data_IF_363911080744
#
_entry.id   IF_363911080744
#
_cell.length_a   1.000
_cell.length_b   1.000
_cell.length_c   1.000
_cell.angle_alpha   90.00
_cell.angle_beta   90.00
_cell.angle_gamma   90.00
#
_symmetry.space_group_name_H-M   'P 1'
#
loop_
_entity.id
_entity.type
_entity.pdbx_description
1 polymer ?
#
# COMPACT_ATOMS: atom_id res chain seq x y z
N UNK A 1 1.33 -15.15 15.42
CA UNK A 1 -0.36 -15.03 15.34
C UNK A 1 -0.71 -13.97 15.11
N UNK A 2 -0.14 -12.47 15.56
CA UNK A 2 -0.52 -10.84 14.68
C UNK A 2 -0.48 -10.88 13.39
N UNK A 3 -0.15 -11.73 12.25
CA UNK A 3 -0.15 -11.48 10.75
C UNK A 3 -1.54 -11.90 10.46
N UNK A 4 -2.27 -12.96 11.00
CA UNK A 4 -3.58 -13.32 10.63
C UNK A 4 -4.69 -12.68 11.02
N UNK A 5 -4.37 -11.54 12.27
CA UNK A 5 -5.61 -10.54 12.48
C UNK A 5 -6.01 -9.70 11.84
N UNK A 6 -4.68 -9.02 11.46
CA UNK A 6 -4.55 -8.05 10.25
C UNK A 6 -5.55 -8.40 8.81
N UNK A 7 -5.46 -9.79 8.92
CA UNK A 7 -5.86 -9.94 7.15
C UNK A 7 -6.90 -10.58 7.18
N UNK A 8 -7.71 -11.02 8.21
CA UNK A 8 -8.70 -10.72 7.87
C UNK A 8 -9.67 -9.76 7.51
N UNK A 9 -8.80 -8.00 7.71
CA UNK A 9 -9.58 -6.89 7.82
C UNK A 9 -9.25 -6.33 6.05
N UNK A 10 -8.86 -6.92 5.37
CA UNK A 10 -8.24 -6.33 3.98
C UNK A 10 -9.63 -6.22 2.74
N UNK A 11 -10.79 -6.83 3.33
CA UNK A 11 -11.90 -7.02 2.27
C UNK A 11 -13.07 -5.96 2.77
N UNK A 12 -13.00 -5.20 4.08
CA UNK A 12 -13.94 -4.17 4.40
C UNK A 12 -13.28 -2.97 4.02
N UNK A 13 -12.23 -3.39 3.35
CA UNK A 13 -11.27 -1.92 3.21
C UNK A 13 -12.33 -2.08 1.41
N UNK A 14 -11.82 -2.85 0.41
CA UNK A 14 -12.64 -2.97 -0.99
C UNK A 14 -13.61 -2.10 -0.90
N UNK A 15 -14.46 -2.54 0.02
CA UNK A 15 -15.76 -2.28 0.37
C UNK A 15 -16.09 -0.26 0.58
N UNK A 16 -15.09 0.10 1.57
CA UNK A 16 -15.10 1.61 2.07
C UNK A 16 -14.23 2.07 0.60
N UNK A 17 -13.20 1.36 -0.28
CA UNK A 17 -13.08 2.44 -1.39
C UNK A 17 -13.29 2.09 -2.40
N UNK A 18 -14.36 0.98 -2.76
CA UNK A 18 -15.92 1.42 -3.53
C UNK A 18 -16.64 2.32 -3.46
N UNK A 19 -16.84 2.20 -2.13
CA UNK A 19 -17.65 3.75 -1.96
C UNK A 19 -17.41 5.20 -1.86
N UNK A 20 -15.96 5.51 -1.85
CA UNK A 20 -15.45 6.45 -1.70
C UNK A 20 -14.77 7.29 -3.25
N UNK A 21 -14.81 6.28 -3.94
CA UNK A 21 -14.40 6.49 -5.12
C UNK A 21 -15.12 7.63 -6.01
N UNK A 22 -16.25 8.62 -5.75
CA UNK A 22 -16.90 9.12 -7.10
C UNK A 22 -16.71 10.37 -6.62
N UNK A 23 -15.91 11.31 -6.01
CA UNK A 23 -15.99 12.80 -5.70
C UNK A 23 -14.98 13.24 -6.59
N UNK A 24 -15.47 13.78 -7.86
CA UNK A 24 -14.49 14.76 -8.60
C UNK A 24 -14.78 16.07 -8.56
N UNK A 25 -13.41 16.59 -8.29
CA UNK A 25 -13.58 18.10 -7.33
C UNK A 25 -13.89 18.53 -8.83
N UNK A 26 -15.17 19.45 -8.96
CA UNK A 26 -15.09 20.93 -10.10
C UNK A 26 -15.08 21.95 -9.57
N UNK A 27 -14.49 22.72 -9.83
CA UNK A 27 -14.36 24.09 -9.65
C UNK A 27 -15.34 24.92 -10.61
N UNK A 28 -16.84 24.95 -10.20
CA UNK A 28 -18.15 25.89 -10.35
C UNK A 28 -17.41 27.51 -10.36
N UNK A 29 -16.93 28.12 -11.69
CA UNK A 29 -17.46 29.52 -12.46
C UNK A 29 -18.15 30.35 -10.93
N UNK A 30 -18.37 31.34 -10.78
CA UNK A 30 -19.13 32.27 -10.17
C UNK A 30 -19.84 32.80 -11.01
N UNK A 31 -21.60 33.08 -10.99
CA UNK A 31 -22.13 33.66 -12.00
C UNK A 31 -22.74 34.83 -11.27
N UNK A 32 -22.17 36.05 -11.71
CA UNK A 32 -22.44 37.48 -12.20
C UNK A 32 -23.70 37.66 -11.81
N UNK A 33 -24.64 38.22 -10.80
CA UNK A 33 -25.69 39.21 -10.98
C UNK A 33 -26.97 38.91 -10.07
N UNK A 34 -27.28 39.80 -9.43
CA UNK A 34 -28.90 40.33 -9.03
C UNK A 34 -29.05 39.67 -7.32
N UNK A 35 -29.51 40.89 -7.11
CA UNK A 35 -29.96 41.07 -5.54
C UNK A 35 -31.32 40.68 -5.10
N UNK A 36 -31.73 40.11 -4.12
CA UNK A 36 -32.51 39.72 -3.35
C UNK A 36 -32.27 39.50 -1.65
N UNK A 37 -33.00 39.59 -0.98
CA UNK A 37 -32.85 39.96 0.74
C UNK A 37 -32.04 38.22 1.39
N UNK A 38 -31.19 38.57 2.20
CA UNK A 38 -30.71 37.74 2.81
C UNK A 38 -31.27 36.86 4.32
N UNK A 39 -32.04 35.71 4.16
CA UNK A 39 -32.39 34.72 5.48
C UNK A 39 -30.92 33.77 5.49
N UNK A 40 -30.52 33.69 6.28
CA UNK A 40 -29.66 32.64 6.22
C UNK A 40 -29.55 31.39 6.25
N UNK A 41 -29.03 30.79 5.32
CA UNK A 41 -29.02 29.41 4.86
C UNK A 41 -27.63 28.99 5.28
N UNK A 42 -28.06 28.20 6.37
CA UNK A 42 -26.99 27.04 6.88
C UNK A 42 -26.44 26.08 5.05
N UNK A 43 -25.42 26.07 4.51
CA UNK A 43 -25.01 25.52 3.62
C UNK A 43 -24.58 23.78 4.21
N UNK A 44 -26.11 23.31 3.60
CA UNK A 44 -26.37 21.91 3.71
C UNK A 44 -25.40 21.66 2.38
N UNK A 45 -24.33 21.07 2.57
CA UNK A 45 -23.70 20.34 1.52
C UNK A 45 -24.29 18.93 1.04
N UNK A 46 -25.76 19.03 0.35
CA UNK A 46 -26.03 17.65 -0.48
C UNK A 46 -25.43 17.24 -1.05
N UNK A 47 -24.69 16.36 -0.90
CA UNK A 47 -24.13 14.97 -1.79
C UNK A 47 -25.24 14.75 -2.52
N UNK A 48 -25.59 15.10 -3.55
CA UNK A 48 -25.88 14.58 -4.83
C UNK A 48 -24.88 12.69 -5.07
N UNK A 49 -25.82 11.81 -5.04
CA UNK A 49 -25.39 10.10 -5.49
C UNK A 49 -25.44 10.28 -7.13
N UNK A 50 -24.65 10.73 -7.44
CA UNK A 50 -24.37 10.32 -9.08
C UNK A 50 -23.15 9.41 -8.57
N UNK A 51 -23.78 8.16 -8.75
CA UNK A 51 -22.19 7.20 -8.54
C UNK A 51 -22.01 6.80 -9.82
N UNK A 52 -20.63 7.12 -10.16
CA UNK A 52 -20.08 6.81 -11.82
C UNK A 52 -20.22 5.71 -11.58
N UNK A 53 -20.00 4.48 -12.60
CA UNK A 53 -19.53 3.25 -12.36
C UNK A 53 -18.34 3.19 -11.84
N UNK A 54 -18.69 1.92 -10.59
CA UNK A 54 -17.62 2.08 -9.33
C UNK A 54 -16.53 1.00 -10.00
N UNK A 55 -15.17 2.24 -9.82
CA UNK A 55 -14.23 2.02 -10.35
C UNK A 55 -13.36 0.28 -9.95
N UNK A 56 -14.75 -0.74 -9.11
CA UNK A 56 -13.93 -1.50 -8.80
C UNK A 56 -15.26 -2.62 -8.52
N UNK A 57 -14.66 -3.51 -9.82
CA UNK A 57 -16.28 -4.66 -9.39
C UNK A 57 -15.95 -5.31 -8.82
N UNK A 58 -16.54 -5.84 -7.69
CA UNK A 58 -16.95 -7.23 -6.90
C UNK A 58 -16.39 -8.55 -8.24
N UNK A 59 -14.90 -9.30 -6.94
CA UNK A 59 -14.17 -10.31 -8.03
C UNK A 59 -13.83 -9.88 -8.56
N UNK A 60 -13.29 -8.89 -9.72
CA UNK A 60 -11.60 -8.05 -10.36
C UNK A 60 -10.81 -7.28 -9.23
N UNK A 61 -11.09 -7.21 -8.25
CA UNK A 61 -10.37 -6.53 -7.44
C UNK A 61 -9.97 -7.22 -6.12
N UNK A 62 -8.17 -7.16 -6.07
CA UNK A 62 -7.79 -6.98 -4.76
C UNK A 62 -7.01 -6.01 -3.39
N UNK A 63 -6.93 -6.49 -2.55
CA UNK A 63 -6.59 -5.81 -1.77
C UNK A 63 -4.77 -6.32 -1.29
N UNK A 64 -3.78 -5.69 -1.80
CA UNK A 64 -2.46 -5.68 -1.65
C UNK A 64 -2.50 -4.79 -0.35
N UNK A 65 -1.39 -5.30 0.71
CA UNK A 65 -0.77 -4.65 1.85
C UNK A 65 1.09 -5.39 1.33
N UNK A 66 1.84 -4.13 1.29
CA UNK A 66 2.90 -4.45 1.03
C UNK A 66 3.63 -4.11 2.52
N UNK A 67 4.04 -4.99 2.99
CA UNK A 67 4.97 -5.04 4.43
C UNK A 67 6.55 -5.08 4.34
N UNK A 68 7.27 -4.48 5.43
CA UNK A 68 8.87 -4.88 5.42
C UNK A 68 9.25 -6.06 5.66
N UNK A 69 8.24 -7.16 6.32
CA UNK A 69 8.92 -8.67 6.74
C UNK A 69 7.95 -9.69 5.63
N UNK A 70 6.77 -9.19 5.39
CA UNK A 70 5.93 -9.78 4.56
C UNK A 70 4.97 -8.78 4.21
N UNK A 71 4.49 -9.49 2.27
CA UNK A 71 3.43 -8.50 2.02
C UNK A 71 2.59 -9.83 1.64
N UNK A 72 1.03 -9.31 1.64
CA UNK A 72 -0.15 -9.75 1.55
C UNK A 72 -1.37 -9.61 0.47
N UNK A 73 -1.82 -10.31 0.27
CA UNK A 73 -2.99 -10.33 -1.01
C UNK A 73 -3.98 -10.28 -0.52
N UNK A 74 -4.99 -10.04 -0.91
CA UNK A 74 -6.59 -10.69 -0.53
C UNK A 74 -7.82 -10.59 -1.76
N UNK A 75 -8.59 -11.27 -1.88
CA UNK A 75 -9.03 -10.64 -3.05
C UNK A 75 -10.65 -11.99 -2.83
N UNK A 76 -11.71 -11.73 -3.45
CA UNK A 76 -13.23 -12.19 -3.86
C UNK A 76 -12.70 -13.58 -4.28
N UNK A 77 -13.01 -14.90 -3.52
CA UNK A 77 -13.39 -16.04 -4.39
C UNK A 77 -14.92 -16.38 -4.34
N UNK A 78 -15.73 -16.12 -5.38
CA UNK A 78 -16.78 -16.66 -6.07
C UNK A 78 -17.08 -18.26 -6.43
N UNK A 79 -16.20 -19.14 -6.32
CA UNK A 79 -16.14 -20.60 -6.63
C UNK A 79 -16.55 -21.35 -5.98
N UNK A 80 -17.16 -21.22 -4.57
CA UNK A 80 -18.12 -21.71 -3.63
C UNK A 80 -19.45 -21.66 -3.47
N UNK A 81 -20.27 -20.23 -4.09
CA UNK A 81 -21.36 -20.10 -3.86
C UNK A 81 -21.47 -19.22 -2.44
N UNK A 82 -20.34 -19.52 -1.96
CA UNK A 82 -20.62 -18.37 -0.39
C UNK A 82 -19.57 -17.41 -0.53
N UNK A 83 -19.61 -15.85 0.06
CA UNK A 83 -18.42 -15.40 -0.40
C UNK A 83 -17.20 -15.53 0.84
N UNK A 84 -16.25 -16.92 -0.25
CA UNK A 84 -15.33 -16.67 -0.03
C UNK A 84 -14.25 -16.14 -0.26
N UNK A 85 -12.99 -15.94 0.49
CA UNK A 85 -12.11 -15.02 0.23
C UNK A 85 -10.63 -15.57 0.16
N UNK A 86 -9.98 -15.74 -1.27
CA UNK A 86 -8.47 -15.88 -1.11
C UNK A 86 -7.73 -15.09 -0.14
N UNK A 87 -6.88 -15.67 0.43
CA UNK A 87 -5.61 -14.50 1.19
C UNK A 87 -4.34 -15.50 0.94
N UNK A 88 -3.33 -14.31 0.98
CA UNK A 88 -1.89 -14.94 0.85
C UNK A 88 -0.85 -13.91 1.37
N UNK A 89 -0.23 -14.57 1.99
CA UNK A 89 0.72 -13.94 3.01
C UNK A 89 2.33 -14.21 2.18
N UNK A 90 3.12 -13.70 1.87
CA UNK A 90 4.40 -14.06 1.09
C UNK A 90 5.66 -13.32 1.84
N UNK A 91 6.92 -13.68 1.71
CA UNK A 91 8.30 -13.04 2.63
C UNK A 91 8.35 -11.77 1.69
N UNK A 92 8.70 -10.70 1.92
CA UNK A 92 8.71 -9.20 1.56
C UNK A 92 10.38 -9.47 1.13
N UNK A 93 10.83 -10.33 0.36
CA UNK A 93 12.36 -10.65 -0.03
C UNK A 93 12.31 -10.28 -1.48
N UNK A 94 13.99 -9.87 -2.23
CA UNK A 94 13.72 -9.63 -3.65
C UNK A 94 15.20 -9.58 -3.77
N UNK A 95 16.26 -11.00 -4.84
CA UNK A 95 17.07 -10.81 -4.54
C UNK A 95 17.73 -10.85 -6.08
N UNK A 96 18.72 -10.25 -6.62
CA UNK A 96 19.27 -10.50 -7.98
C UNK A 96 20.48 -11.06 -7.96
N UNK A 97 20.27 -12.63 -9.17
CA UNK A 97 21.16 -13.54 -9.34
C UNK A 97 22.45 -13.03 -10.17
N UNK A 98 23.29 -13.63 -10.43
CA UNK A 98 24.71 -13.19 -11.08
C UNK A 98 24.41 -13.04 -13.03
N UNK A 99 23.18 -14.06 -12.59
CA UNK A 99 22.90 -14.16 -14.24
C UNK A 99 21.47 -12.55 -14.84
N UNK A 100 21.67 -12.04 -13.47
CA UNK A 100 20.70 -11.07 -13.47
C UNK A 100 19.30 -11.35 -14.04
N UNK A 101 19.00 -12.52 -13.04
CA UNK A 101 17.69 -13.17 -12.99
C UNK A 101 17.23 -12.37 -11.58
N UNK A 102 15.82 -11.72 -11.44
CA UNK A 102 15.52 -11.25 -10.37
C UNK A 102 14.42 -12.47 -9.68
N UNK A 103 14.86 -12.93 -8.37
CA UNK A 103 14.35 -13.97 -7.69
C UNK A 103 13.31 -12.74 -6.69
N UNK A 104 11.63 -13.86 -6.23
CA UNK A 104 10.84 -13.45 -5.21
C UNK A 104 10.76 -14.34 -4.06
N UNK A 105 10.12 -13.52 -2.75
CA UNK A 105 10.05 -13.98 -2.27
C UNK A 105 10.74 -15.54 -1.42
N UNK A 106 10.27 -17.23 -1.88
CA UNK A 106 11.18 -17.92 -0.91
C UNK A 106 12.09 -18.23 -1.86
N UNK A 107 12.43 -18.08 -2.97
CA UNK A 107 13.74 -18.23 -3.67
C UNK A 107 14.58 -17.25 -3.52
N UNK A 108 14.16 -15.58 -3.38
CA UNK A 108 14.82 -15.00 -2.98
C UNK A 108 15.49 -14.77 -1.19
N UNK A 109 14.28 -15.34 -0.67
CA UNK A 109 14.92 -15.51 1.09
C UNK A 109 16.05 -16.80 1.06
N UNK A 110 15.78 -18.00 0.43
CA UNK A 110 16.71 -19.15 0.34
C UNK A 110 18.46 -18.29 -0.51
N UNK A 111 17.95 -17.75 -1.19
CA UNK A 111 19.16 -16.62 -2.38
C UNK A 111 20.30 -16.36 -1.24
N UNK A 112 19.79 -15.84 0.22
CA UNK A 112 20.42 -15.02 1.00
C UNK A 112 21.57 -15.89 1.59
N UNK A 113 21.32 -17.15 1.86
CA UNK A 113 22.16 -17.80 1.88
C UNK A 113 23.54 -18.03 0.76
N UNK A 114 23.34 -17.83 0.09
CA UNK A 114 24.47 -17.88 -1.54
C UNK A 114 24.94 -16.69 -1.57
N UNK A 115 24.43 -15.67 -2.01
CA UNK A 115 24.07 -14.37 -1.89
C UNK A 115 23.64 -13.15 -1.28
N UNK A 116 24.05 -12.95 0.24
CA UNK A 116 23.25 -11.73 1.18
C UNK A 116 23.52 -10.64 0.49
N UNK A 117 24.65 -10.04 -0.05
CA UNK A 117 24.85 -8.73 -0.55
C UNK A 117 24.00 -8.33 -2.24
N UNK A 118 22.96 -9.23 -2.53
CA UNK A 118 22.08 -8.94 -3.44
C UNK A 118 21.01 -9.08 -3.33
N UNK A 119 20.60 -9.53 -2.11
CA UNK A 119 19.63 -10.24 -1.51
C UNK A 119 19.31 -9.01 -0.48
N UNK A 120 17.74 -8.85 -0.48
CA UNK A 120 17.19 -7.33 -0.53
C UNK A 120 15.90 -7.44 0.51
N UNK A 121 15.39 -7.30 1.37
CA UNK A 121 14.43 -7.33 2.64
C UNK A 121 14.31 -6.14 3.44
N UNK A 122 13.42 -5.69 3.65
CA UNK A 122 12.65 -4.69 4.49
C UNK A 122 12.70 -3.23 3.86
N UNK A 123 12.87 -3.56 2.93
CA UNK A 123 12.91 -1.93 1.85
C UNK A 123 11.51 -1.21 1.56
N UNK A 124 10.74 -1.45 2.00
CA UNK A 124 9.32 -0.98 2.48
C UNK A 124 9.23 0.04 3.35
N UNK A 125 9.93 0.11 4.05
CA UNK A 125 10.19 0.95 4.79
C UNK A 125 10.98 2.54 4.79
N UNK A 126 11.72 2.07 3.52
CA UNK A 126 12.49 2.93 2.80
C UNK A 126 11.79 4.18 1.53
N UNK A 127 10.77 3.16 1.17
CA UNK A 127 10.17 3.93 0.23
C UNK A 127 9.88 5.73 0.60
N UNK A 128 10.30 6.46 -0.17
CA UNK A 128 10.61 7.98 -0.51
C UNK A 128 11.32 8.67 0.87
N UNK A 129 12.07 7.63 1.42
CA UNK A 129 13.32 8.22 2.55
C UNK A 129 14.19 9.09 1.60
N UNK A 130 14.91 9.92 2.96
CA UNK A 130 16.09 10.25 2.35
C UNK A 130 17.02 9.62 3.20
N UNK A 131 18.08 9.22 2.87
CA UNK A 131 19.84 8.96 3.80
C UNK A 131 20.10 9.89 4.83
N UNK A 132 19.34 10.71 5.31
CA UNK A 132 19.75 11.40 6.68
C UNK A 132 18.59 11.26 7.71
N UNK A 133 17.34 10.26 6.92
CA UNK A 133 16.34 9.96 8.07
C UNK A 133 16.73 8.75 9.39
N UNK A 134 15.97 9.11 10.20
CA UNK A 134 16.67 7.90 11.16
C UNK A 134 16.27 6.49 10.97
N UNK A 135 14.92 6.27 10.23
CA UNK A 135 14.58 5.13 10.07
C UNK A 135 15.63 4.48 8.65
N UNK A 136 16.05 5.38 8.16
CA UNK A 136 17.32 4.65 7.23
C UNK A 136 18.55 4.52 7.56
N UNK A 137 18.94 5.50 8.35
CA UNK A 137 20.06 5.09 8.95
C UNK A 137 20.29 3.61 9.87
N UNK A 138 18.87 3.35 10.66
CA UNK A 138 18.53 2.10 11.80
C UNK A 138 18.57 0.93 11.06
N UNK A 139 17.60 1.01 9.58
CA UNK A 139 17.86 0.42 8.56
C UNK A 139 19.03 0.11 7.99
N UNK A 140 19.97 1.11 7.39
CA UNK A 140 21.77 0.19 7.04
C UNK A 140 22.39 0.12 8.51
N UNK A 141 21.71 -0.20 9.59
CA UNK A 141 22.34 -1.16 10.57
C UNK A 141 22.09 -2.39 10.80
N UNK A 142 20.75 -2.48 10.15
CA UNK A 142 20.64 -4.10 10.15
C UNK A 142 20.77 -4.76 8.33
N UNK A 143 20.76 -4.23 7.85
CA UNK A 143 20.57 -4.40 6.91
C UNK A 143 22.13 -4.21 6.14
N UNK A 144 23.40 -5.48 6.67
CA UNK A 144 24.41 -5.66 6.54
C UNK A 144 24.60 -6.15 5.14
N UNK A 145 24.28 -6.54 4.23
CA UNK A 145 24.47 -7.46 3.10
C UNK A 145 24.63 -6.53 1.94
N UNK A 146 23.79 -5.05 1.46
CA UNK A 146 23.35 -4.50 0.12
C UNK A 146 23.74 -2.66 0.81
N UNK A 147 24.01 -2.21 0.03
CA UNK A 147 24.58 -0.82 0.27
C UNK A 147 23.54 0.34 -0.05
N UNK A 148 23.32 1.45 0.40
CA UNK A 148 22.22 2.34 0.46
C UNK A 148 23.13 3.35 -0.57
N UNK A 149 22.46 3.98 -1.70
CA UNK A 149 23.00 4.80 -2.49
C UNK A 149 21.74 6.62 -2.72
N UNK A 150 21.81 7.51 -3.04
CA UNK A 150 21.33 7.90 -3.07
C UNK A 150 21.03 8.79 -4.50
N UNK A 151 19.78 8.26 -5.05
CA UNK A 151 19.59 8.83 -6.72
C UNK A 151 18.00 9.67 -5.75
N UNK A 152 18.27 10.73 -7.39
CA UNK A 152 17.44 11.62 -7.12
C UNK A 152 16.54 12.09 -5.73
N UNK A 153 17.78 12.77 -4.86
CA UNK A 153 17.48 13.00 -3.98
C UNK A 153 16.79 12.29 -2.83
N UNK A 154 16.69 10.89 -2.77
CA UNK A 154 15.72 9.90 -1.94
C UNK A 154 16.92 8.88 -2.15
N UNK A 155 17.06 7.63 -1.14
CA UNK A 155 17.21 6.61 -0.87
C UNK A 155 17.30 5.64 -1.65
N UNK A 156 18.32 4.71 -2.23
CA UNK A 156 18.14 4.01 -3.29
C UNK A 156 19.38 2.30 -2.88
N UNK A 157 18.49 1.58 -3.48
CA UNK A 157 19.47 0.34 -3.10
C UNK A 157 20.70 0.26 -3.92
N UNK A 158 22.14 -0.23 -3.39
CA UNK A 158 22.57 -0.52 -4.26
C UNK A 158 23.98 -1.61 -3.94
N UNK A 159 23.91 -2.43 -5.19
CA UNK A 159 24.96 -3.88 -4.65
C UNK A 159 26.13 -3.84 -5.65
N UNK A 160 27.05 -4.49 -5.75
CA UNK A 160 27.97 -4.80 -6.92
C UNK A 160 27.49 -6.19 -7.17
N UNK A 161 27.31 -5.79 -9.01
CA UNK A 161 27.02 -6.95 -9.75
C UNK A 161 27.92 -8.23 -9.10
N UNK A 162 27.30 -9.45 -9.16
CA UNK A 162 28.42 -10.30 -8.51
C UNK A 162 29.28 -10.97 -10.15
N UNK A 163 28.91 -10.92 -11.24
CA UNK A 163 29.20 -10.92 -12.77
C UNK A 163 30.23 -10.26 -13.46
N UNK A 164 29.64 -8.80 -12.96
CA UNK A 164 30.22 -7.03 -13.34
C UNK A 164 30.97 -6.82 -12.77
N UNK A 165 32.35 -6.80 -12.63
CA UNK A 165 33.37 -6.21 -11.66
C UNK A 165 33.32 -4.82 -12.08
N UNK A 166 32.40 -4.26 -10.79
CA UNK A 166 32.54 -2.97 -10.80
C UNK A 166 31.64 -2.61 -11.07
N UNK A 167 30.43 -3.22 -11.67
CA UNK A 167 29.27 -2.37 -12.44
C UNK A 167 28.24 -2.31 -11.45
N UNK A 168 28.13 -1.14 -10.83
CA UNK A 168 26.72 -0.98 -9.79
C UNK A 168 25.41 -1.18 -10.66
N UNK A 169 24.87 -1.62 -9.45
CA UNK A 169 23.26 -2.05 -9.99
C UNK A 169 22.43 -1.62 -8.86
N UNK A 170 21.59 -0.49 -9.76
CA UNK A 170 20.89 0.39 -8.30
C UNK A 170 19.54 0.50 -8.74
N UNK A 171 18.62 -0.11 -7.70
CA UNK A 171 17.38 -0.59 -7.69
C UNK A 171 16.70 0.83 -6.78
N UNK A 172 15.28 0.99 -7.30
CA UNK A 172 14.43 1.60 -6.66
C UNK A 172 13.69 1.15 -6.08
N UNK A 173 13.03 1.37 -4.73
CA UNK A 173 11.97 1.03 -3.88
C UNK A 173 10.99 0.24 -4.65
N UNK A 174 10.41 1.41 -5.63
CA UNK A 174 9.15 0.98 -6.53
C UNK A 174 9.71 -0.11 -7.06
N UNK A 175 10.45 -0.39 -7.76
CA UNK A 175 11.00 -1.86 -8.85
C UNK A 175 10.96 -2.86 -7.94
N UNK A 176 11.61 -2.71 -6.87
CA UNK A 176 11.73 -3.67 -5.67
C UNK A 176 10.19 -4.19 -4.96
N UNK A 177 9.37 -2.87 -4.93
CA UNK A 177 7.67 -3.13 -4.64
C UNK A 177 7.01 -4.13 -5.74
N UNK A 178 6.81 -3.54 -6.66
CA UNK A 178 6.52 -4.24 -8.36
C UNK A 178 6.47 -5.86 -8.06
N UNK A 179 7.84 -5.98 -7.86
CA UNK A 179 8.18 -7.38 -8.07
C UNK A 179 7.36 -8.19 -7.14
N UNK A 180 7.07 -7.90 -5.71
CA UNK A 180 6.18 -8.10 -4.93
C UNK A 180 4.85 -8.26 -5.22
N UNK A 181 4.67 -6.89 -5.65
CA UNK A 181 2.99 -7.12 -6.37
C UNK A 181 3.01 -8.15 -7.23
N UNK A 182 3.73 -7.86 -8.38
CA UNK A 182 3.60 -9.07 -9.47
C UNK A 182 3.06 -10.33 -9.22
N UNK A 183 4.35 -11.10 -8.05
CA UNK A 183 4.13 -12.09 -7.60
C UNK A 183 2.90 -12.53 -7.12
N UNK A 184 2.20 -11.81 -5.96
CA UNK A 184 1.07 -11.15 -5.10
C UNK A 184 -0.15 -12.03 -6.35
N UNK A 185 -0.11 -11.15 -6.83
CA UNK A 185 -1.06 -10.68 -8.35
C UNK A 185 -0.68 -12.20 -9.49
N UNK A 186 -0.03 -12.73 -9.23
CA UNK A 186 0.41 -13.69 -10.36
C UNK A 186 -0.02 -15.25 -9.34
N UNK A 187 0.07 -15.22 -8.20
CA UNK A 187 -0.59 -16.64 -7.25
C UNK A 187 -1.61 -16.10 -6.61
N UNK A 188 -2.05 -15.42 -6.76
CA UNK A 188 -3.94 -14.75 -6.35
C UNK A 188 -4.73 -15.52 -7.69
N UNK A 189 -3.84 -15.37 -8.78
CA UNK A 189 -4.59 -15.01 -10.49
C UNK A 189 -4.51 -17.00 -10.55
N UNK A 190 -3.74 -17.45 -10.81
CA UNK A 190 -3.44 -18.53 -10.50
C UNK A 190 -4.36 -19.51 -9.00
N UNK A 191 -4.55 -18.68 -8.09
CA UNK A 191 -5.52 -19.59 -7.65
C UNK A 191 -7.03 -19.17 -7.86
N UNK A 192 -7.31 -18.09 -8.25
CA UNK A 192 -8.22 -18.04 -8.36
C UNK A 192 -9.47 -18.26 -9.77
N UNK A 193 -8.01 -18.22 -10.94
CA UNK A 193 -8.17 -19.03 -11.80
C UNK A 193 -9.19 -17.77 -13.08
N UNK A 194 -8.69 -16.31 -12.62
CA UNK A 194 -9.59 -14.98 -13.55
C UNK A 194 -8.43 -14.08 -13.17
N UNK A 195 -8.74 -13.07 -13.77
CA UNK A 195 -7.59 -12.00 -13.89
C UNK A 195 -7.84 -10.87 -12.73
N UNK A 196 -7.33 -10.87 -12.23
CA UNK A 196 -7.18 -9.57 -11.35
C UNK A 196 -7.24 -8.26 -11.86
N UNK A 197 -7.66 -7.25 -12.32
CA UNK A 197 -7.61 -6.08 -13.46
C UNK A 197 -7.78 -4.85 -12.26
N UNK A 198 -8.10 -4.62 -11.07
CA UNK A 198 -7.78 -3.48 -10.17
C UNK A 198 -7.17 -4.11 -8.79
N UNK A 199 -6.34 -2.76 -8.19
CA UNK A 199 -6.25 -3.30 -6.69
C UNK A 199 -5.94 -2.08 -5.82
N UNK A 200 -6.15 -2.11 -4.32
CA UNK A 200 -6.34 -1.14 -3.76
C UNK A 200 -4.71 -1.73 -2.76
N UNK A 201 -4.35 -0.59 -3.31
CA UNK A 201 -2.36 -0.85 -2.51
C UNK A 201 -2.20 -0.30 -1.17
N UNK A 202 -1.68 -0.59 0.22
CA UNK A 202 -2.09 -0.41 1.09
C UNK A 202 -0.54 -0.08 1.34
N UNK A 203 -0.06 1.26 1.30
CA UNK A 203 1.26 1.80 1.74
C UNK A 203 1.49 2.97 2.99
N UNK A 204 3.18 3.01 3.62
CA UNK A 204 2.99 3.52 4.29
C UNK A 204 2.10 5.11 4.25
N UNK A 205 1.96 6.03 5.92
CA UNK A 205 1.09 6.83 5.48
C UNK A 205 2.01 8.06 5.21
N UNK A 206 3.75 7.92 5.54
CA UNK A 206 4.59 9.29 5.34
C UNK A 206 5.08 8.75 3.79
N UNK A 207 4.81 7.84 2.74
CA UNK A 207 4.81 8.19 1.34
C UNK A 207 4.13 9.63 0.86
N UNK A 208 4.92 10.23 -0.08
CA UNK A 208 4.20 11.55 -0.44
C UNK A 208 3.74 11.25 -1.50
N UNK A 209 2.94 12.50 -2.32
CA UNK A 209 2.08 12.31 -3.19
C UNK A 209 2.59 11.30 -4.20
N UNK A 210 4.46 11.90 -5.12
CA UNK A 210 4.98 11.28 -6.04
C UNK A 210 5.10 10.03 -5.52
N UNK A 211 5.67 9.57 -4.45
CA UNK A 211 5.87 8.26 -3.76
C UNK A 211 4.84 7.36 -4.29
N UNK A 212 3.20 7.78 -4.07
CA UNK A 212 2.49 7.46 -3.83
C UNK A 212 1.86 6.96 -5.03
N UNK A 213 1.59 8.36 -5.93
CA UNK A 213 1.82 8.04 -7.31
C UNK A 213 2.69 6.96 -8.49
N UNK A 214 3.75 6.93 -7.90
CA UNK A 214 4.66 5.78 -8.20
C UNK A 214 4.64 4.49 -8.12
N UNK A 215 4.08 4.23 -7.15
CA UNK A 215 3.15 2.73 -6.38
C UNK A 215 2.01 2.41 -7.13
N UNK A 216 0.95 3.44 -7.75
CA UNK A 216 -0.13 3.75 -8.04
C UNK A 216 -0.17 3.26 -9.65
N UNK A 217 1.16 3.67 -10.45
CA UNK A 217 1.44 3.83 -11.57
C UNK A 217 2.39 2.38 -11.58
N UNK A 218 2.76 1.63 -10.97
CA UNK A 218 3.25 0.24 -10.90
C UNK A 218 2.92 -0.33 -11.06
N UNK A 219 2.02 -0.49 -9.68
CA UNK A 219 0.65 -1.34 -9.62
C UNK A 219 -0.18 -1.12 -11.07
N UNK A 220 -0.58 -0.25 -11.77
CA UNK A 220 -1.59 -0.47 -12.99
C UNK A 220 -0.45 -0.49 -14.15
N UNK A 221 0.50 -0.15 -14.42
CA UNK A 221 1.06 -0.45 -15.57
C UNK A 221 2.04 -1.53 -15.46
N UNK A 222 2.85 -1.55 -14.35
CA UNK A 222 4.18 -3.09 -14.42
C UNK A 222 3.42 -4.22 -13.72
N UNK A 223 2.60 -4.51 -12.65
CA UNK A 223 1.71 -5.40 -12.49
C UNK A 223 0.56 -6.09 -12.67
N UNK A 224 0.25 -4.88 -13.69
CA UNK A 224 -1.10 -5.17 -14.79
C UNK A 224 -2.32 -4.86 -14.16
N UNK A 225 -2.65 -4.44 -13.19
CA UNK A 225 -3.93 -3.82 -12.69
C UNK A 225 -4.57 -2.68 -13.39
N UNK A 226 -4.67 -3.54 -14.70
CA UNK A 226 -5.08 -2.12 -16.12
C UNK A 226 -6.34 -1.05 -15.68
N UNK A 227 -7.47 -1.75 -14.96
CA UNK A 227 -8.68 -1.18 -14.64
C UNK A 227 -8.35 -0.03 -13.91
N UNK A 228 -7.77 -0.45 -12.55
CA UNK A 228 -7.62 0.71 -11.43
C UNK A 228 -6.71 0.08 -10.57
N UNK A 229 -5.77 0.80 -10.14
CA UNK A 229 -4.94 0.96 -8.97
C UNK A 229 -5.20 2.22 -7.87
N UNK A 230 -5.18 2.02 -6.45
CA UNK A 230 -5.34 2.84 -5.81
C UNK A 230 -4.51 2.73 -4.39
N UNK A 231 -3.77 3.89 -4.22
CA UNK A 231 -2.98 3.82 -2.71
C UNK A 231 -3.73 4.12 -1.63
N UNK A 232 -3.66 3.32 -0.38
CA UNK A 232 -4.11 3.99 0.80
C UNK A 232 -3.09 3.85 1.99
N UNK A 233 -3.69 3.94 3.16
CA UNK A 233 -3.32 4.55 3.95
C UNK A 233 -3.14 2.84 4.75
N UNK A 234 -2.00 2.52 5.32
CA UNK A 234 -1.86 1.22 6.19
C UNK A 234 -2.61 1.56 7.58
N UNK A 235 -2.92 2.76 8.29
CA UNK A 235 -3.69 3.09 9.01
C UNK A 235 -4.81 2.98 9.36
N UNK A 236 -5.38 3.47 7.87
CA UNK A 236 -6.50 3.56 7.46
C UNK A 236 -7.28 2.84 7.00
N UNK A 237 -6.91 1.77 6.86
CA UNK A 237 -6.54 0.33 6.40
C UNK A 237 -7.00 -0.85 7.30
N UNK A 238 -6.33 -0.70 8.40
CA UNK A 238 -6.61 -0.86 9.54
C UNK A 238 -7.75 -0.84 10.63
N UNK A 239 -8.08 0.31 9.97
CA UNK A 239 -9.40 0.89 10.89
C UNK A 239 -10.63 1.03 10.20
N UNK A 240 -10.60 0.83 8.61
CA UNK A 240 -11.66 0.38 7.55
C UNK A 240 -12.00 -1.25 7.92
N UNK A 241 -10.55 -1.93 8.32
CA UNK A 241 -10.94 -3.51 8.51
C UNK A 241 -11.69 -3.58 9.64
N UNK A 242 -11.84 -3.20 10.91
CA UNK A 242 -12.67 -2.94 12.36
C UNK A 242 -13.77 -2.99 11.74
N UNK A 243 -14.56 -2.67 10.52
CA UNK A 243 -15.79 -1.71 10.57
C UNK A 243 -16.11 -0.53 11.44
N UNK A 244 -15.21 0.10 11.85
CA UNK A 244 -15.32 1.13 12.63
C UNK A 244 -15.98 2.52 11.67
N UNK A 245 -16.30 1.95 9.78
CA UNK A 245 -16.58 2.91 9.59
C UNK A 245 -18.30 2.89 9.54
N UNK A 246 -18.76 1.69 10.15
CA UNK A 246 -20.03 1.59 9.77
C UNK A 246 -21.15 2.02 10.67
N UNK A 247 -20.59 1.93 12.35
CA UNK A 247 -21.29 2.66 13.44
C UNK A 247 -20.88 4.22 13.47
N UNK A 248 -22.37 4.81 13.25
CA UNK A 248 -22.81 5.77 12.73
C UNK A 248 -23.05 6.15 14.32
N UNK A 249 -22.99 6.95 14.91
CA UNK A 249 -23.50 7.16 16.42
C UNK A 249 -22.99 8.37 17.13
N UNK A 250 -21.33 8.09 17.33
CA UNK A 250 -20.80 9.05 18.44
C UNK A 250 -19.19 9.05 17.30
N UNK A 251 -18.73 10.36 17.77
CA UNK A 251 -17.47 10.97 17.78
C UNK A 251 -16.42 9.68 18.51
N UNK A 252 -16.07 8.49 17.41
CA UNK A 252 -15.22 7.77 18.38
C UNK A 252 -13.64 7.99 17.34
N UNK A 253 -13.00 8.34 18.46
CA UNK A 253 -11.69 7.88 18.43
C UNK A 253 -10.76 7.05 18.32
N UNK A 254 -9.91 6.63 17.31
CA UNK A 254 -9.51 5.42 17.01
C UNK A 254 -8.26 5.05 17.31
N UNK A 255 -7.45 4.51 18.10
CA UNK A 255 -6.01 4.13 18.30
C UNK A 255 -5.83 3.29 17.43
N UNK A 256 -5.15 3.16 16.30
CA UNK A 256 -4.53 2.14 15.30
C UNK A 256 -3.11 2.26 15.83
N UNK A 257 -2.45 0.62 16.71
CA UNK A 257 -1.54 0.31 17.13
C UNK A 257 -0.80 -1.03 16.34
N UNK A 258 0.06 -0.91 15.28
CA UNK A 258 0.43 -1.62 14.48
C UNK A 258 2.24 -2.00 14.66
N UNK A 259 2.28 -3.11 15.35
CA UNK A 259 3.30 -3.27 15.65
C UNK A 259 3.57 -4.57 14.59
N UNK A 260 4.87 -3.93 13.93
CA UNK A 260 5.39 -4.79 12.17
C UNK A 260 6.51 -5.90 12.89
N UNK A 261 7.51 -6.29 12.04
CA UNK A 261 8.34 -6.96 11.70
C UNK A 261 9.61 -6.54 12.06
N UNK A 262 9.52 -4.72 11.55
CA UNK A 262 10.91 -3.51 11.08
C UNK A 262 10.46 -2.51 12.01
N UNK A 263 9.01 -2.12 12.21
CA UNK A 263 8.40 -1.14 12.63
C UNK A 263 6.93 -0.75 13.26
N UNK A 264 7.12 -0.27 14.30
CA UNK A 264 5.96 0.03 15.24
C UNK A 264 5.36 1.73 14.61
N UNK A 265 3.85 1.29 14.63
CA UNK A 265 3.31 2.59 14.20
C UNK A 265 1.71 2.93 15.07
N UNK A 266 1.54 4.20 15.84
CA UNK A 266 0.54 4.41 16.35
C UNK A 266 -0.01 5.78 15.91
N UNK A 267 -1.44 5.52 15.18
CA UNK A 267 -2.37 6.96 14.76
C UNK A 267 -3.59 6.66 15.81
N UNK A 268 -3.71 7.99 15.67
CA UNK A 268 -5.19 8.01 16.58
C UNK A 268 -5.80 8.55 15.02
N UNK A 269 -7.14 8.29 14.93
CA UNK A 269 -8.09 8.29 13.85
C UNK A 269 -9.05 9.42 14.64
N UNK A 270 -9.90 9.95 13.78
CA UNK A 270 -11.75 10.32 13.99
C UNK A 270 -12.52 9.67 13.05
N UNK A 271 -13.70 9.58 12.92
CA UNK A 271 -14.39 8.96 11.92
C UNK A 271 -15.73 10.33 11.92
N UNK A 272 -15.45 11.27 11.93
CA UNK A 272 -17.07 11.69 11.70
C UNK A 272 -17.48 11.54 10.44
N UNK A 273 -18.38 11.32 10.31
CA UNK A 273 -19.58 10.38 9.49
C UNK A 273 -18.91 9.72 8.78
N UNK A 274 -18.21 8.62 8.77
CA UNK A 274 -17.47 8.17 7.80
C UNK A 274 -16.29 7.91 7.51
N UNK A 275 -15.80 9.47 7.26
CA UNK A 275 -14.46 10.15 6.59
C UNK A 275 -13.77 9.57 8.00
N UNK A 276 -12.22 9.25 7.46
CA UNK A 276 -11.07 8.66 8.47
C UNK A 276 -10.05 10.03 8.26
N UNK A 277 -10.26 9.80 9.65
CA UNK A 277 -9.35 11.77 9.92
C UNK A 277 -7.86 11.31 10.64
N UNK A 278 -6.76 11.63 9.93
CA UNK A 278 -5.82 10.77 10.95
C UNK A 278 -5.33 12.34 11.95
N UNK A 279 -5.42 12.15 13.50
CA UNK A 279 -5.38 13.16 14.27
C UNK A 279 -3.51 13.17 14.84
N UNK A 280 -3.09 12.22 14.90
CA UNK A 280 -1.67 11.94 15.53
C UNK A 280 -1.01 10.42 14.99
N UNK A 281 0.35 10.75 14.64
CA UNK A 281 0.94 9.62 14.05
C UNK A 281 2.67 9.79 15.19
N UNK A 282 2.59 8.53 15.50
CA UNK A 282 4.24 8.32 15.74
C UNK A 282 4.72 6.84 14.75
N UNK A 283 5.93 6.73 14.79
CA UNK A 283 6.57 5.80 14.02
C UNK A 283 7.71 5.72 15.11
N UNK A 284 7.99 4.65 15.63
CA UNK A 284 9.27 3.93 16.42
C UNK A 284 9.15 3.03 15.48
N UNK A 285 10.89 2.38 15.64
CA UNK A 285 11.47 1.30 15.25
C UNK A 285 11.44 0.27 15.84
N UNK A 286 11.58 -0.96 15.81
CA UNK A 286 11.68 -1.68 16.58
C UNK A 286 12.86 -2.50 16.63
N UNK A 287 13.86 -2.42 17.42
CA UNK A 287 15.03 -3.03 17.91
C UNK A 287 15.61 -4.34 17.83
#
# INVERSE_FOLDING_TARGET
>A
MMGRRLLVSLLPLLMVVMRIGGGGVRHLKSPTGVRGPKRGSEGVLRVARTLGPAPFLLGSAAAIHLGNTTSCIAAYDFRLGSPEYYQLCMPSWVAITDNDTVLSVEAAMNHATVSPGTTISGFTCLLNQKLKDDVVKSEMKLSSPYKFSKKAGRVAIQFNHPSWRGQVIEFSHVDLAVVLVSELKHRAEAHLGRELSAAVIVVPRHLNYNGRQDIVNAGRYDAGFHRAAKAIDRQIAAAAAYHHHTEQGDRKAILVLRVGGRTMHASILDLPSAVFVVLAHSLSEII
#
